data_IF_221095188287
#
_entry.id   IF_221095188287
#
_cell.length_a   1.000
_cell.length_b   1.000
_cell.length_c   1.000
_cell.angle_alpha   90.00
_cell.angle_beta   90.00
_cell.angle_gamma   90.00
#
_symmetry.space_group_name_H-M   'P 1'
#
loop_
_entity.id
_entity.type
_entity.pdbx_description
1 polymer ?
#
# COMPACT_ATOMS: atom_id res chain seq x y z
N UNK A 1 9.91 3.68 14.76
CA UNK A 1 9.02 2.55 14.09
C UNK A 1 9.94 2.39 12.95
N UNK A 2 10.42 1.09 12.87
CA UNK A 2 11.46 0.93 11.51
C UNK A 2 10.49 0.57 10.11
N UNK A 3 11.08 1.59 9.26
CA UNK A 3 9.92 1.43 7.92
C UNK A 3 10.48 0.23 7.19
N UNK A 4 9.05 -0.06 6.41
CA UNK A 4 8.72 -1.13 5.71
C UNK A 4 10.06 -1.81 5.10
N UNK A 5 10.53 -0.96 3.88
CA UNK A 5 12.03 -1.61 3.52
C UNK A 5 13.11 -1.63 4.50
N UNK A 6 13.41 -0.84 5.38
CA UNK A 6 14.13 -1.19 6.49
C UNK A 6 14.31 -3.02 7.12
N UNK A 7 12.49 -3.35 7.25
CA UNK A 7 12.48 -4.70 7.86
C UNK A 7 12.56 -5.73 6.56
N UNK A 8 12.68 -5.29 5.72
CA UNK A 8 12.76 -6.18 4.19
C UNK A 8 14.14 -6.38 4.67
N UNK A 9 15.07 -5.47 4.34
CA UNK A 9 16.57 -5.24 4.12
C UNK A 9 17.32 -6.20 5.46
N UNK A 10 16.66 -6.14 6.98
CA UNK A 10 17.15 -7.10 7.95
C UNK A 10 16.74 -8.13 7.90
N UNK A 11 15.77 -9.11 7.01
CA UNK A 11 16.00 -10.19 6.44
C UNK A 11 16.81 -10.69 5.48
N UNK A 12 16.97 -9.42 4.45
CA UNK A 12 17.79 -9.98 3.14
C UNK A 12 19.47 -9.45 3.60
N UNK A 13 20.53 -10.46 4.12
CA UNK A 13 21.59 -9.86 4.78
C UNK A 13 22.71 -10.44 3.27
N UNK A 14 22.65 -11.55 3.34
CA UNK A 14 23.78 -12.70 2.33
C UNK A 14 23.04 -11.71 0.84
N UNK A 15 24.33 -11.87 -0.25
CA UNK A 15 24.07 -12.11 -1.14
C UNK A 15 22.74 -12.80 -1.89
N UNK A 16 22.97 -13.80 -1.92
CA UNK A 16 21.61 -14.58 -1.93
C UNK A 16 20.44 -14.45 -1.24
N UNK A 17 20.15 -13.59 -0.14
CA UNK A 17 19.25 -13.56 -0.12
C UNK A 17 18.63 -12.39 -0.19
N UNK A 18 19.37 -11.40 -1.10
CA UNK A 18 18.89 -10.46 -1.65
C UNK A 18 18.75 -10.31 -3.21
N UNK A 19 19.30 -11.50 -3.85
CA UNK A 19 18.75 -11.74 -5.13
C UNK A 19 17.89 -12.78 -5.25
N UNK A 20 17.07 -13.24 -4.32
CA UNK A 20 16.35 -14.12 -4.42
C UNK A 20 14.55 -13.63 -4.80
N UNK A 21 14.20 -14.10 -5.58
CA UNK A 21 12.86 -13.20 -6.08
C UNK A 21 11.70 -13.32 -4.66
N UNK A 22 10.95 -11.82 -5.13
CA UNK A 22 9.91 -11.31 -4.16
C UNK A 22 8.35 -11.57 -4.72
N UNK A 23 8.00 -12.04 -4.01
CA UNK A 23 6.69 -11.87 -3.93
C UNK A 23 5.72 -11.55 -2.99
N UNK A 24 4.87 -10.12 -3.26
CA UNK A 24 4.37 -9.23 -2.26
C UNK A 24 2.82 -9.63 -2.15
N UNK A 25 1.78 -10.06 -1.01
CA UNK A 25 0.57 -10.21 -0.95
C UNK A 25 -0.21 -9.12 0.12
N UNK A 26 -0.36 -8.12 -0.60
CA UNK A 26 -1.04 -6.58 -0.10
C UNK A 26 -2.24 -6.73 0.09
N UNK A 27 -2.76 -6.13 1.06
CA UNK A 27 -4.57 -6.35 1.79
C UNK A 27 -4.81 -4.69 2.18
N UNK A 28 -5.81 -4.38 1.72
CA UNK A 28 -6.37 -3.22 2.17
C UNK A 28 -5.71 -2.06 1.56
N UNK A 29 -5.21 -1.58 2.83
CA UNK A 29 -4.30 -0.21 3.25
C UNK A 29 -2.57 -0.51 3.50
N UNK A 30 -2.47 -1.97 3.04
CA UNK A 30 -1.17 -2.44 3.11
C UNK A 30 -0.42 -2.65 1.44
N UNK A 31 -1.60 -2.06 0.54
CA UNK A 31 -1.22 -2.08 -1.05
C UNK A 31 -0.44 -0.95 -0.92
N UNK A 32 -1.42 0.61 -0.47
CA UNK A 32 -0.71 1.43 -0.35
C UNK A 32 0.83 1.89 0.19
N UNK A 33 0.67 1.28 1.10
CA UNK A 33 2.48 1.43 2.03
C UNK A 33 3.54 0.29 0.76
N UNK A 34 2.86 -0.71 0.45
CA UNK A 34 3.92 -1.51 -0.53
C UNK A 34 3.94 -0.65 -1.61
N UNK A 35 2.68 0.31 -2.42
CA UNK A 35 3.02 1.14 -3.77
C UNK A 35 3.72 2.19 -3.15
N UNK A 36 3.93 2.78 -2.10
CA UNK A 36 4.70 3.54 -1.94
C UNK A 36 6.29 3.55 -1.57
N UNK A 37 6.62 2.63 -0.88
CA UNK A 37 7.72 1.58 -0.68
C UNK A 37 8.60 1.47 -1.66
N UNK A 38 7.76 0.45 -2.43
CA UNK A 38 8.69 0.06 -4.22
C UNK A 38 8.69 1.54 -4.97
N UNK A 39 8.19 2.55 -5.01
CA UNK A 39 8.21 3.57 -5.52
C UNK A 39 9.30 4.21 -5.12
N UNK A 40 9.47 4.74 -3.72
CA UNK A 40 10.30 5.01 -3.19
C UNK A 40 12.17 4.56 -3.89
N UNK A 41 11.61 3.07 -3.60
CA UNK A 41 12.93 2.07 -3.51
C UNK A 41 13.52 2.21 -5.00
N UNK A 42 12.83 1.96 -5.89
CA UNK A 42 13.29 2.74 -7.62
C UNK A 42 13.91 3.75 -7.69
N UNK A 43 13.49 4.95 -6.55
CA UNK A 43 14.07 6.18 -6.67
C UNK A 43 15.03 6.68 -5.91
N UNK A 44 15.55 5.58 -4.88
CA UNK A 44 16.65 5.42 -3.75
C UNK A 44 17.96 5.66 -4.32
N UNK A 45 18.63 6.15 -3.58
CA UNK A 45 20.12 5.88 -3.88
C UNK A 45 21.16 5.10 -2.98
N UNK A 46 20.15 4.18 -1.97
CA UNK A 46 20.73 2.97 -1.61
C UNK A 46 20.67 1.87 -2.25
N UNK A 47 21.77 1.51 -2.73
CA UNK A 47 21.57 -0.09 -3.46
C UNK A 47 20.70 -1.13 -2.75
N UNK A 48 20.56 -1.35 -1.62
CA UNK A 48 20.30 -2.19 -0.60
C UNK A 48 18.25 -2.01 -1.23
N UNK A 49 17.21 -0.67 -1.36
CA UNK A 49 16.88 -0.24 -1.32
C UNK A 49 16.49 -0.94 -3.35
N UNK A 50 17.03 -0.40 -4.46
CA UNK A 50 17.43 -1.02 -5.49
C UNK A 50 16.90 -2.54 -5.31
N UNK A 51 17.53 -3.29 -4.97
CA UNK A 51 18.05 -4.62 -4.82
C UNK A 51 16.69 -5.12 -4.50
N UNK A 52 15.45 -4.22 -3.71
CA UNK A 52 15.01 -5.16 -3.00
C UNK A 52 13.75 -5.02 -4.48
N UNK A 53 13.53 -3.81 -4.83
CA UNK A 53 13.02 -3.52 -6.26
C UNK A 53 12.92 -4.08 -6.92
N UNK A 54 14.24 -4.27 -7.23
CA UNK A 54 14.79 -5.33 -8.35
C UNK A 54 14.40 -6.88 -8.52
N UNK A 55 14.68 -6.99 -7.26
CA UNK A 55 14.13 -8.77 -6.61
C UNK A 55 12.76 -8.77 -7.11
N UNK A 56 11.73 -8.05 -6.48
CA UNK A 56 10.59 -8.27 -6.48
C UNK A 56 10.13 -8.71 -8.16
N UNK A 57 9.39 -9.29 -7.88
CA UNK A 57 8.96 -10.55 -9.33
C UNK A 57 7.40 -10.54 -9.55
N UNK A 58 6.57 -9.95 -8.55
CA UNK A 58 5.33 -10.16 -8.76
C UNK A 58 4.41 -9.75 -7.12
N UNK A 59 3.30 -9.06 -7.39
CA UNK A 59 2.61 -8.44 -7.03
C UNK A 59 1.17 -8.78 -6.51
N UNK A 60 0.47 -9.54 -5.47
CA UNK A 60 -1.09 -9.59 -5.45
C UNK A 60 -1.59 -8.35 -4.53
N UNK A 61 -2.63 -7.53 -4.98
CA UNK A 61 -2.97 -6.99 -4.08
C UNK A 61 -4.82 -7.45 -3.84
N UNK A 62 -4.89 -7.37 -2.53
CA UNK A 62 -6.46 -7.56 -1.91
C UNK A 62 -7.52 -6.42 -1.85
N UNK A 63 -8.55 -6.12 -2.37
CA UNK A 63 -9.17 -4.77 -2.17
C UNK A 63 -8.37 -3.81 -1.61
N UNK A 64 -7.21 -3.61 -2.24
CA UNK A 64 -6.72 -2.30 -2.06
C UNK A 64 -7.28 -1.00 -2.51
N UNK A 65 -7.44 0.31 -1.77
CA UNK A 65 -7.90 1.34 -2.08
C UNK A 65 -7.46 2.13 -3.11
N UNK A 66 -6.66 1.59 -3.91
CA UNK A 66 -5.65 2.60 -5.01
C UNK A 66 -6.38 4.00 -5.45
N UNK A 67 -7.19 3.78 -5.71
CA UNK A 67 -8.26 5.13 -5.41
C UNK A 67 -9.09 6.07 -4.20
N UNK A 68 -8.10 5.60 -3.13
CA UNK A 68 -9.03 5.95 -2.10
C UNK A 68 -10.55 5.24 -1.49
N UNK A 69 -10.92 5.35 -0.50
CA UNK A 69 -12.03 5.19 0.34
C UNK A 69 -13.10 6.09 0.61
N UNK A 70 -14.42 5.38 0.44
CA UNK A 70 -15.62 6.53 1.10
C UNK A 70 -15.18 6.61 2.81
N UNK A 71 -14.28 7.81 2.90
CA UNK A 71 -13.78 7.66 4.36
C UNK A 71 -15.36 8.13 5.36
N UNK A 72 -16.45 8.55 4.98
CA UNK A 72 -16.95 9.33 5.77
C UNK A 72 -17.92 8.51 6.53
N UNK A 73 -17.75 7.28 6.25
CA UNK A 73 -18.56 6.26 7.02
C UNK A 73 -18.08 6.04 8.04
N UNK A 74 -16.65 5.65 7.62
CA UNK A 74 -15.72 5.35 8.44
C UNK A 74 -15.34 6.42 9.85
N UNK A 75 -15.61 7.55 9.56
CA UNK A 75 -15.54 8.91 10.43
C UNK A 75 -16.54 8.70 11.21
N UNK A 76 -17.58 8.77 10.86
CA UNK A 76 -18.85 8.39 12.14
C UNK A 76 -18.60 7.01 12.41
N UNK A 77 -17.90 6.10 12.00
CA UNK A 77 -17.86 4.52 13.71
C UNK A 77 -16.43 5.41 14.16
N UNK A 78 -15.53 6.54 14.25
CA UNK A 78 -15.27 7.16 15.67
C UNK A 78 -15.55 7.49 16.16
N UNK A 79 -16.65 8.00 16.44
CA UNK A 79 -17.66 9.28 17.30
C UNK A 79 -17.10 10.51 17.37
N UNK A 80 -16.22 11.10 16.54
CA UNK A 80 -16.15 12.31 16.21
C UNK A 80 -14.98 12.64 17.35
N UNK A 81 -14.17 11.93 17.77
CA UNK A 81 -13.17 12.04 18.97
C UNK A 81 -11.91 12.58 18.07
N UNK A 82 -12.10 14.03 18.04
CA UNK A 82 -11.23 14.72 17.46
C UNK A 82 -9.51 14.60 17.37
N UNK A 83 -9.21 13.56 18.55
CA UNK A 83 -7.80 13.65 19.05
C UNK A 83 -7.51 12.27 18.50
N UNK A 84 -8.68 11.46 18.02
CA UNK A 84 -8.63 9.89 17.21
C UNK A 84 -7.17 9.88 16.14
N UNK A 85 -6.33 8.76 16.80
CA UNK A 85 -5.31 8.76 15.64
C UNK A 85 -5.05 8.05 14.41
N UNK A 86 -6.77 7.70 14.12
CA UNK A 86 -6.93 7.11 13.01
C UNK A 86 -7.75 8.65 12.15
N UNK A 87 -7.73 9.49 12.51
CA UNK A 87 -7.66 11.01 11.55
C UNK A 87 -6.90 10.96 10.24
N UNK A 88 -6.08 11.42 10.95
CA UNK A 88 -4.54 11.44 9.37
C UNK A 88 -4.63 10.17 8.78
N UNK A 89 -4.85 9.35 9.25
CA UNK A 89 -4.79 7.69 8.31
C UNK A 89 -6.26 7.87 7.42
N UNK A 90 -7.46 8.54 8.26
CA UNK A 90 -8.72 8.74 7.15
C UNK A 90 -8.12 9.73 6.14
N UNK A 91 -7.53 10.87 6.40
CA UNK A 91 -6.91 11.94 5.42
C UNK A 91 -6.44 11.37 4.29
N UNK A 92 -5.18 11.20 4.51
CA UNK A 92 -4.67 10.12 3.23
C UNK A 92 -5.44 9.08 2.71
N UNK A 93 -6.29 8.93 3.06
CA UNK A 93 -7.44 7.31 2.37
C UNK A 93 -8.44 8.34 1.93
N UNK A 94 -8.87 9.11 1.82
CA UNK A 94 -9.77 10.22 1.32
C UNK A 94 -9.84 9.80 -0.66
N UNK A 95 -10.61 9.45 -0.54
CA UNK A 95 -11.11 9.11 -2.37
C UNK A 95 -10.91 10.27 -3.09
N UNK A 96 -10.30 10.06 -4.27
CA UNK A 96 -9.47 10.97 -4.85
C UNK A 96 -8.40 11.96 -4.75
N UNK A 97 -7.84 11.89 -3.46
CA UNK A 97 -6.70 12.33 -3.52
C UNK A 97 -5.69 12.69 -4.21
N UNK A 98 -4.97 13.11 -4.77
CA UNK A 98 -4.01 13.65 -6.13
C UNK A 98 -2.40 13.15 -5.45
N UNK A 99 -2.93 12.66 -4.07
CA UNK A 99 -0.98 12.16 -3.82
C UNK A 99 -1.36 10.40 -3.89
N UNK A 100 -2.17 9.53 -4.59
CA UNK A 100 -2.92 8.57 -4.00
C UNK A 100 -2.96 8.04 -6.17
N UNK A 101 -3.72 8.99 -6.52
CA UNK A 101 -3.53 8.63 -7.88
C UNK A 101 -2.36 8.90 -8.75
N UNK A 102 -1.21 9.91 -8.02
CA UNK A 102 0.24 9.92 -8.78
C UNK A 102 0.56 8.94 -8.05
N UNK A 103 0.67 8.25 -6.92
CA UNK A 103 1.51 7.21 -6.58
C UNK A 103 0.42 6.15 -7.04
N UNK A 104 -0.63 5.75 -7.36
CA UNK A 104 -0.79 4.65 -8.75
C UNK A 104 -0.56 4.66 -9.89
N UNK A 105 0.06 5.61 -10.45
CA UNK A 105 0.54 5.87 -11.80
C UNK A 105 2.08 5.67 -11.57
N UNK A 106 2.59 6.24 -10.44
CA UNK A 106 3.95 6.59 -10.57
C UNK A 106 4.34 4.44 -10.14
N UNK A 107 3.94 3.62 -9.33
CA UNK A 107 3.54 2.19 -9.38
C UNK A 107 3.64 1.67 -10.61
N UNK A 108 2.57 2.34 -11.19
CA UNK A 108 2.22 1.20 -12.67
C UNK A 108 3.63 1.68 -13.78
N UNK A 109 3.64 2.83 -13.58
CA UNK A 109 5.32 3.07 -14.34
C UNK A 109 6.74 2.72 -13.74
N UNK A 110 6.61 2.41 -12.39
CA UNK A 110 7.75 1.34 -11.69
C UNK A 110 7.43 0.28 -11.88
N UNK A 111 6.71 -0.65 -12.14
CA UNK A 111 6.42 -2.02 -12.44
C UNK A 111 5.62 -2.82 -13.36
N UNK A 112 5.80 -1.86 -14.32
CA UNK A 112 5.09 -2.69 -15.62
C UNK A 112 5.84 -3.64 -16.45
N UNK A 113 7.02 -3.82 -16.00
CA UNK A 113 7.30 -5.04 -16.43
C UNK A 113 7.01 -6.41 -15.51
N UNK A 114 7.18 -5.97 -14.67
CA UNK A 114 6.33 -7.20 -13.08
C UNK A 114 4.63 -7.82 -13.34
N UNK A 115 4.43 -8.92 -12.71
CA UNK A 115 3.00 -9.38 -12.57
C UNK A 115 2.77 -9.08 -11.66
N UNK A 116 1.06 -8.48 -11.98
CA UNK A 116 0.50 -7.24 -10.52
C UNK A 116 -1.00 -8.16 -11.38
N UNK A 117 -1.47 -8.93 -10.02
CA UNK A 117 -2.67 -9.54 -9.74
C UNK A 117 -3.55 -8.52 -8.74
N UNK A 118 -4.79 -7.88 -9.20
CA UNK A 118 -5.74 -7.21 -8.33
C UNK A 118 -7.09 -8.18 -8.26
N UNK A 119 -7.47 -8.31 -6.62
CA UNK A 119 -8.86 -8.76 -6.07
C UNK A 119 -9.22 -8.11 -5.58
N UNK A 120 -10.67 -7.79 -6.43
CA UNK A 120 -11.56 -6.99 -5.42
C UNK A 120 -13.02 -7.21 -5.63
N UNK A 121 -14.10 -6.83 -4.20
CA UNK A 121 -15.29 -7.61 -4.31
C UNK A 121 -15.75 -7.05 -5.47
N UNK A 122 -16.92 -7.65 -6.05
CA UNK A 122 -17.71 -7.56 -7.25
C UNK A 122 -19.16 -7.01 -6.77
N UNK A 123 -19.51 -7.45 -4.90
CA UNK A 123 -20.81 -7.19 -5.01
C UNK A 123 -20.85 -6.18 -3.67
N UNK A 124 -21.60 -5.38 -3.30
CA UNK A 124 -21.63 -4.03 -2.52
C UNK A 124 -21.56 -4.98 -1.04
N UNK A 125 -20.65 -4.64 -0.12
CA UNK A 125 -20.45 -4.80 1.63
C UNK A 125 -21.85 -4.25 2.17
N UNK A 126 -23.07 -4.93 2.61
CA UNK A 126 -23.95 -4.55 3.55
C UNK A 126 -22.98 -3.41 4.30
N UNK A 127 -23.97 -2.19 4.55
CA UNK A 127 -23.84 -0.69 5.17
C UNK A 127 -24.84 -1.89 6.48
N UNK A 128 -24.14 -0.74 7.80
CA UNK A 128 -24.32 -0.85 9.27
C UNK A 128 -25.36 0.26 9.31
N UNK A 129 -26.50 -0.49 9.21
CA UNK A 129 -27.73 0.51 9.79
C UNK A 129 -27.64 0.96 11.34
N UNK A 130 -27.70 1.59 11.25
CA UNK A 130 -27.46 2.49 12.78
C UNK A 130 -28.78 2.70 12.86
N UNK A 131 -29.33 1.85 14.04
CA UNK A 131 -30.71 1.67 14.68
C UNK A 131 -31.21 3.17 14.63
N UNK A 132 -31.85 4.11 14.52
CA UNK A 132 -32.18 5.75 15.06
C UNK A 132 -33.13 5.29 16.31
#
# INVERSE_FOLDING_TARGET
>A
MRDFLEEINHVRVTEEETHKPLFFIAHSFGGIVLSHSLTRAKRSADARDNDIFAATSGIFFFSTPHKGLPVEDIRKLIFDDPQHPRHGLLDQLKQDSEPLLAQSADLKNAIHDRKIVSFYEEEQTRQLELAS
#
